data_IF_732099321688
#
_entry.id   IF_732099321688
#
_cell.length_a   1.000
_cell.length_b   1.000
_cell.length_c   1.000
_cell.angle_alpha   90.00
_cell.angle_beta   90.00
_cell.angle_gamma   90.00
#
_symmetry.space_group_name_H-M   'P 1'
#
loop_
_entity.id
_entity.type
_entity.pdbx_description
1 polymer ?
#
# COMPACT_ATOMS: atom_id res chain seq x y z
N UNK A 1 -21.79 -3.23 -5.67
CA UNK A 1 -20.97 -3.77 -6.69
C UNK A 1 -19.56 -3.36 -6.37
N UNK A 2 -18.79 -4.04 -6.22
CA UNK A 2 -17.22 -3.39 -6.66
C UNK A 2 -16.17 -3.65 -7.81
N UNK A 3 -16.40 -2.77 -8.54
CA UNK A 3 -16.05 -2.67 -10.00
C UNK A 3 -14.50 -2.74 -9.60
N UNK A 4 -14.06 -3.87 -10.36
CA UNK A 4 -12.52 -3.81 -10.67
C UNK A 4 -11.48 -3.15 -11.37
N UNK A 5 -10.96 -2.43 -11.22
CA UNK A 5 -10.13 -1.23 -11.23
C UNK A 5 -8.69 -1.49 -12.55
N UNK A 6 -8.64 -0.60 -13.46
CA UNK A 6 -7.72 -1.16 -14.07
C UNK A 6 -6.06 0.05 -13.63
N UNK A 7 -5.60 -0.91 -12.62
CA UNK A 7 -4.66 -0.62 -12.02
C UNK A 7 -4.00 -1.33 -11.84
N UNK A 8 -2.42 -1.52 -12.91
CA UNK A 8 -1.65 -2.24 -12.96
C UNK A 8 -1.15 -2.50 -11.54
N UNK A 9 -0.24 -4.21 -11.67
CA UNK A 9 0.25 -4.78 -10.74
C UNK A 9 1.62 -3.67 -10.66
N UNK A 10 2.19 -3.96 -9.47
CA UNK A 10 3.89 -3.34 -9.21
C UNK A 10 4.65 -4.25 -9.00
N UNK A 11 6.11 -4.37 -9.20
CA UNK A 11 6.89 -4.94 -8.96
C UNK A 11 6.83 -4.96 -7.55
N UNK A 12 6.74 -5.58 -6.68
CA UNK A 12 7.07 -6.08 -5.41
C UNK A 12 8.04 -5.42 -5.01
N UNK A 13 9.42 -5.06 -5.16
CA UNK A 13 10.13 -4.26 -4.47
C UNK A 13 9.39 -2.70 -4.35
N UNK A 14 9.01 -2.31 -5.53
CA UNK A 14 8.45 -1.18 -5.52
C UNK A 14 7.23 -0.93 -4.75
N UNK A 15 6.98 -1.87 -4.31
CA UNK A 15 6.09 -1.48 -3.20
C UNK A 15 6.39 -1.75 -1.77
N UNK A 16 7.77 -2.80 -1.42
CA UNK A 16 7.95 -2.66 -0.25
C UNK A 16 8.33 -0.88 -0.10
N UNK A 17 9.12 -0.75 -1.05
CA UNK A 17 9.41 0.48 -0.89
C UNK A 17 8.51 1.65 -0.41
N UNK A 18 7.31 1.74 -1.10
CA UNK A 18 6.75 2.57 -0.79
C UNK A 18 6.01 2.48 0.31
N UNK A 19 5.93 1.68 1.02
CA UNK A 19 5.41 1.02 2.13
C UNK A 19 6.16 1.39 3.36
N UNK A 20 7.14 1.27 3.01
CA UNK A 20 8.81 1.95 3.77
C UNK A 20 8.45 3.28 3.84
N UNK A 21 8.55 4.02 3.35
CA UNK A 21 8.17 5.04 2.98
C UNK A 21 7.42 5.76 3.44
N UNK A 22 6.08 5.48 3.74
CA UNK A 22 5.21 5.74 4.41
C UNK A 22 5.16 5.01 5.90
N UNK A 23 5.31 3.94 6.35
CA UNK A 23 6.09 3.80 7.64
C UNK A 23 6.80 4.90 8.38
N UNK A 24 8.03 4.95 7.93
CA UNK A 24 8.96 6.21 7.94
C UNK A 24 8.83 7.37 8.40
N UNK A 25 7.23 7.85 7.13
CA UNK A 25 6.88 9.39 7.63
C UNK A 25 5.65 9.39 8.52
N UNK A 26 4.88 7.86 9.26
CA UNK A 26 4.25 7.94 9.85
C UNK A 26 4.53 8.26 11.50
N UNK A 27 5.80 7.20 11.65
CA UNK A 27 6.29 6.95 12.67
C UNK A 27 7.56 8.15 12.94
N UNK A 28 7.93 9.73 12.12
CA UNK A 28 8.48 10.34 12.36
C UNK A 28 9.99 10.19 12.00
N UNK A 29 10.19 9.05 11.11
CA UNK A 29 11.76 8.48 11.40
C UNK A 29 12.29 9.22 9.87
N UNK A 30 11.67 9.80 9.33
CA UNK A 30 11.79 10.74 8.18
C UNK A 30 11.48 12.34 7.70
N UNK A 31 12.61 12.56 7.74
CA UNK A 31 12.57 14.35 8.15
C UNK A 31 11.55 15.00 6.86
N UNK A 32 10.21 15.28 6.75
CA UNK A 32 9.78 15.62 5.69
C UNK A 32 10.04 17.33 5.70
N UNK A 33 10.69 17.53 4.73
CA UNK A 33 10.85 19.64 4.56
C UNK A 33 9.65 20.01 4.43
N UNK A 34 9.13 20.79 5.03
CA UNK A 34 7.91 21.82 4.88
C UNK A 34 6.91 20.99 4.47
N UNK A 35 5.90 20.17 5.14
CA UNK A 35 4.68 20.84 4.75
C UNK A 35 3.49 21.33 6.05
N UNK A 36 3.00 22.04 5.48
CA UNK A 36 1.91 23.26 6.75
C UNK A 36 0.45 22.32 6.53
N UNK A 37 0.80 21.19 6.63
CA UNK A 37 -1.17 20.99 6.46
C UNK A 37 -0.91 19.69 7.42
N UNK A 38 -2.25 19.68 8.35
CA UNK A 38 -2.44 18.89 9.68
C UNK A 38 -2.35 17.13 8.61
N UNK A 39 -2.74 16.70 7.29
CA UNK A 39 -3.11 15.40 7.15
C UNK A 39 -1.90 14.50 7.12
N UNK A 40 -1.41 13.53 7.93
CA UNK A 40 -0.26 12.60 8.02
C UNK A 40 -0.32 11.90 6.77
N UNK A 41 -1.17 11.47 6.25
CA UNK A 41 -1.64 10.52 4.80
C UNK A 41 -1.44 11.34 3.79
N UNK A 42 -1.75 12.84 3.59
CA UNK A 42 -1.40 13.43 2.26
C UNK A 42 0.36 13.41 2.14
N UNK A 43 1.03 13.72 3.28
CA UNK A 43 2.20 13.78 3.64
C UNK A 43 3.04 12.24 3.60
N UNK A 44 2.65 11.93 3.44
CA UNK A 44 3.07 9.81 3.20
C UNK A 44 3.01 9.70 1.36
N UNK A 45 1.75 10.37 1.17
CA UNK A 45 2.10 10.40 -0.38
C UNK A 45 2.63 11.06 -1.14
N UNK A 46 2.85 12.56 -0.85
CA UNK A 46 3.64 13.36 -1.16
C UNK A 46 5.05 12.63 -1.06
N UNK A 47 5.47 12.26 0.02
CA UNK A 47 7.39 11.57 0.28
C UNK A 47 7.59 10.69 -0.45
N UNK A 48 6.12 9.84 -0.54
CA UNK A 48 6.54 8.95 -2.13
C UNK A 48 6.43 9.22 -3.16
N UNK A 49 5.75 10.39 -3.50
CA UNK A 49 5.76 10.98 -4.61
C UNK A 49 7.37 11.41 -5.02
N UNK A 50 7.53 12.20 -4.18
CA UNK A 50 8.97 12.74 -4.40
C UNK A 50 10.00 11.92 -4.13
N UNK A 51 10.20 10.78 -3.99
CA UNK A 51 10.99 9.83 -3.32
C UNK A 51 10.81 8.81 -4.97
N UNK A 52 9.86 8.76 -5.69
CA UNK A 52 9.81 8.20 -6.67
C UNK A 52 10.14 8.90 -8.34
N UNK A 53 9.83 9.73 -7.86
CA UNK A 53 9.99 11.22 -9.22
C UNK A 53 12.05 11.24 -9.79
N UNK A 54 12.01 10.55 -11.08
CA UNK A 54 13.40 10.76 -10.90
C UNK A 54 14.14 9.12 -10.89
N UNK A 55 13.06 7.99 -11.10
CA UNK A 55 13.41 6.59 -10.62
C UNK A 55 13.35 5.90 -12.09
N UNK A 56 12.63 6.42 -12.71
CA UNK A 56 13.01 5.65 -14.15
C UNK A 56 11.29 5.27 -14.36
N UNK A 57 10.28 5.62 -13.26
CA UNK A 57 9.21 4.71 -13.63
C UNK A 57 8.05 5.68 -14.42
N UNK A 58 7.32 4.60 -15.25
CA UNK A 58 6.05 5.72 -16.23
C UNK A 58 5.23 6.55 -15.30
N UNK A 59 4.61 7.27 -15.48
CA UNK A 59 3.36 7.80 -15.01
C UNK A 59 2.46 7.03 -14.08
N UNK A 60 2.22 5.81 -15.21
CA UNK A 60 1.38 4.89 -14.98
C UNK A 60 1.54 4.09 -13.64
N UNK A 61 2.75 3.51 -13.41
CA UNK A 61 3.48 2.64 -12.34
C UNK A 61 3.61 3.76 -11.10
N UNK A 62 3.79 5.08 -11.31
CA UNK A 62 3.76 6.00 -10.08
C UNK A 62 2.58 6.56 -9.33
N UNK A 63 1.52 6.09 -10.60
CA UNK A 63 0.16 6.62 -10.31
C UNK A 63 -0.56 5.16 -9.43
N UNK A 64 -0.31 3.66 -9.94
CA UNK A 64 -0.31 2.44 -9.55
C UNK A 64 0.49 2.42 -8.12
N UNK A 65 1.55 2.53 -7.45
CA UNK A 65 2.19 2.62 -6.39
C UNK A 65 1.51 3.39 -5.61
N UNK A 66 1.86 4.92 -5.82
CA UNK A 66 0.54 5.65 -4.79
C UNK A 66 -0.67 4.99 -4.24
N UNK A 67 -1.38 4.91 -5.76
CA UNK A 67 -2.75 3.83 -5.17
C UNK A 67 -2.64 2.90 -4.51
N UNK A 68 -1.50 1.70 -4.41
CA UNK A 68 -1.64 0.81 -4.04
C UNK A 68 -1.15 0.73 -2.81
N UNK A 69 -0.10 1.85 -2.37
CA UNK A 69 0.19 1.86 -0.50
C UNK A 69 -0.92 2.56 0.02
N UNK A 70 -1.61 3.66 -0.90
CA UNK A 70 -2.98 4.38 0.15
C UNK A 70 -3.76 2.96 0.49
N UNK A 71 -3.93 2.33 -0.58
CA UNK A 71 -5.21 0.94 -0.55
C UNK A 71 -4.36 0.01 0.69
N UNK A 72 -3.24 -0.31 1.07
CA UNK A 72 -2.12 -1.09 1.77
C UNK A 72 -3.05 -0.77 3.50
N UNK A 73 -2.79 0.38 3.39
CA UNK A 73 -3.77 0.69 5.05
C UNK A 73 -4.30 -0.20 5.55
N UNK A 74 -5.70 0.29 4.21
CA UNK A 74 -6.98 0.02 4.63
C UNK A 74 -7.11 -2.13 4.49
N UNK A 75 -5.93 -2.30 3.97
CA UNK A 75 -5.66 -3.98 3.92
C UNK A 75 -5.40 -4.72 4.99
N UNK A 76 -4.24 -3.96 5.58
CA UNK A 76 -3.99 -4.70 7.05
C UNK A 76 -4.99 -4.59 8.10
N UNK A 77 -5.82 -3.25 7.79
CA UNK A 77 -6.83 -3.51 9.07
C UNK A 77 -8.06 -4.41 8.43
N UNK A 78 -8.03 -5.17 7.43
CA UNK A 78 -8.60 -6.06 6.94
C UNK A 78 -8.35 -7.53 7.10
N UNK A 79 -6.89 -7.31 7.24
CA UNK A 79 -6.29 -8.75 7.33
C UNK A 79 -6.13 -8.79 8.78
N UNK A 80 -6.25 -8.09 9.84
CA UNK A 80 -6.72 -8.42 11.32
C UNK A 80 -7.80 -9.31 11.73
N UNK A 81 -8.76 -8.94 10.74
CA UNK A 81 -10.37 -9.92 10.54
C UNK A 81 -10.64 -10.81 9.66
N UNK A 82 -9.26 -11.36 8.84
CA UNK A 82 -9.56 -12.78 7.75
C UNK A 82 -8.41 -13.92 7.81
N UNK A 83 -8.92 -14.64 8.73
CA UNK A 83 -8.14 -15.83 9.30
C UNK A 83 -7.42 -16.39 8.17
N UNK A 84 -7.46 -16.19 6.62
CA UNK A 84 -6.64 -16.53 5.65
C UNK A 84 -5.12 -15.92 6.11
N UNK A 85 -5.35 -14.82 6.28
CA UNK A 85 -4.47 -13.58 6.10
C UNK A 85 -3.99 -13.37 7.13
N UNK A 86 -4.63 -13.33 8.56
CA UNK A 86 -4.29 -12.45 10.00
C UNK A 86 -2.68 -13.11 10.16
N UNK A 87 -2.37 -14.68 10.04
CA UNK A 87 -0.87 -14.80 9.80
C UNK A 87 0.45 -13.86 9.11
N UNK A 88 0.36 -12.32 8.25
CA UNK A 88 1.14 -12.47 7.76
C UNK A 88 1.36 -10.71 8.03
N UNK A 89 0.19 -10.36 9.20
CA UNK A 89 0.24 -9.05 9.38
C UNK A 89 0.24 -9.15 10.59
N UNK A 90 1.14 -8.23 11.64
CA UNK A 90 1.43 -8.41 13.32
C UNK A 90 1.75 -7.05 13.61
N UNK A 91 1.12 -6.73 14.72
CA UNK A 91 1.61 -5.10 14.55
C UNK A 91 2.95 -5.52 15.66
N UNK A 92 3.72 -4.25 15.46
CA UNK A 92 5.45 -4.49 15.80
C UNK A 92 5.61 -2.69 16.65
N UNK A 93 5.33 -2.71 17.31
CA UNK A 93 5.84 -0.76 18.00
C UNK A 93 5.04 0.16 17.36
N UNK A 94 5.42 0.78 16.97
CA UNK A 94 4.90 2.41 16.47
C UNK A 94 4.53 1.78 14.94
N UNK A 95 4.63 0.47 14.10
CA UNK A 95 3.91 0.34 12.77
C UNK A 95 3.72 -1.53 12.78
N UNK A 96 3.61 -1.54 11.77
CA UNK A 96 3.85 -3.80 10.75
C UNK A 96 4.56 -4.11 11.00
N UNK A 97 4.49 -5.44 11.34
CA UNK A 97 5.66 -6.41 10.52
C UNK A 97 4.78 -6.93 9.92
N UNK A 98 5.57 -7.09 8.18
CA UNK A 98 4.69 -7.48 6.90
C UNK A 98 5.20 -8.83 7.15
N UNK A 99 5.11 -10.13 6.22
CA UNK A 99 5.64 -11.15 5.21
C UNK A 99 6.13 -10.35 4.18
N UNK A 100 7.68 -10.81 3.60
CA UNK A 100 7.60 -10.73 2.15
C UNK A 100 6.49 -11.19 1.20
N UNK A 101 5.80 -12.88 1.56
CA UNK A 101 4.87 -13.41 0.82
C UNK A 101 3.63 -12.49 0.38
N UNK A 102 3.23 -11.60 2.07
CA UNK A 102 1.91 -10.75 1.92
C UNK A 102 2.26 -9.46 0.91
N UNK A 103 2.71 -8.77 1.04
CA UNK A 103 3.93 -7.91 0.22
C UNK A 103 3.67 -7.95 -0.88
N UNK A 104 4.07 -9.70 -1.86
CA UNK A 104 4.22 -9.67 -3.17
C UNK A 104 2.48 -10.46 -3.47
N UNK A 105 1.95 -10.63 -2.87
CA UNK A 105 0.95 -11.20 -3.00
C UNK A 105 0.01 -10.28 -3.18
N UNK A 106 0.16 -8.98 -2.63
CA UNK A 106 -0.74 -7.58 -2.74
C UNK A 106 0.27 -6.79 -4.02
N UNK A 107 0.79 -6.62 -4.04
CA UNK A 107 1.74 -6.16 -5.22
C UNK A 107 1.41 -6.59 -6.73
N UNK A 108 0.72 -8.04 -6.84
CA UNK A 108 0.55 -8.44 -7.98
C UNK A 108 -1.27 -8.56 -7.87
N UNK A 109 -2.12 -8.33 -6.64
CA UNK A 109 -3.82 -8.43 -6.56
C UNK A 109 -4.57 -7.40 -7.10
N UNK A 110 -5.27 -7.28 -7.55
CA UNK A 110 -6.48 -6.54 -8.12
C UNK A 110 -7.13 -5.91 -7.37
N UNK A 111 -6.92 -4.25 -7.27
CA UNK A 111 -7.56 -2.99 -6.93
C UNK A 111 -9.47 -3.15 -7.23
N UNK A 112 -9.92 -2.97 -6.11
CA UNK A 112 -11.67 -2.20 -6.68
C UNK A 112 -11.72 -1.18 -5.74
N UNK A 113 -12.85 -0.47 -7.30
CA UNK A 113 -13.42 0.83 -6.35
C UNK A 113 -14.01 0.58 -5.48
N UNK A 114 -14.29 1.35 -4.64
CA UNK A 114 -15.25 0.95 -3.39
C UNK A 114 -16.72 1.95 -3.48
N UNK A 115 -17.57 1.79 -2.69
CA UNK A 115 -18.96 2.20 -3.21
C UNK A 115 -18.88 3.85 -2.69
N UNK A 116 -18.07 4.14 -1.70
CA UNK A 116 -17.31 5.88 -1.32
C UNK A 116 -16.41 6.30 -2.30
N UNK A 117 -16.32 5.78 -3.70
CA UNK A 117 -14.99 6.24 -4.31
C UNK A 117 -13.69 5.97 -4.71
N UNK A 118 -13.92 5.51 -2.84
CA UNK A 118 -12.29 5.01 -2.74
C UNK A 118 -12.07 3.70 -3.85
N UNK A 119 -10.51 3.21 -3.12
CA UNK A 119 -9.97 1.86 -3.86
C UNK A 119 -9.19 1.16 -2.56
N UNK A 120 -9.64 -0.07 -2.99
CA UNK A 120 -9.22 -0.91 -2.14
C UNK A 120 -8.22 -2.31 -2.35
N UNK A 121 -7.80 -3.05 -1.92
CA UNK A 121 -7.68 -4.62 -2.41
C UNK A 121 -8.42 -5.37 -2.50
N UNK A 122 -8.54 -6.24 -2.97
CA UNK A 122 -9.72 -7.12 -3.31
C UNK A 122 -9.16 -8.47 -2.76
N UNK A 123 -9.65 -8.59 -1.59
CA UNK A 123 -9.25 -9.89 -0.64
C UNK A 123 -9.26 -10.98 -0.80
N UNK A 124 -10.30 -11.43 -2.24
CA UNK A 124 -9.55 -12.52 -2.90
C UNK A 124 -9.01 -12.89 -3.72
N UNK A 125 -8.98 -11.75 -3.92
CA UNK A 125 -7.51 -11.73 -5.19
C UNK A 125 -5.65 -11.82 -4.58
N UNK A 126 -6.31 -11.21 -3.01
CA UNK A 126 -4.68 -11.42 -2.31
C UNK A 126 -4.81 -13.01 -1.77
N UNK A 127 -5.65 -13.10 -1.07
CA UNK A 127 -5.90 -14.59 -0.44
C UNK A 127 -5.07 -15.75 -1.76
N UNK A 128 -6.27 -15.38 -2.56
CA UNK A 128 -5.53 -17.08 -3.70
C UNK A 128 -4.10 -16.19 -4.03
N UNK A 129 -3.52 -15.49 -4.11
CA UNK A 129 -1.82 -15.30 -4.37
C UNK A 129 -1.04 -16.04 -3.08
N UNK A 130 -1.80 -16.14 -1.72
CA UNK A 130 -1.02 -16.59 -0.98
C UNK A 130 -1.24 -17.78 -0.62
N UNK A 131 -2.01 -18.39 -1.52
CA UNK A 131 -2.16 -20.36 -1.25
C UNK A 131 -1.54 -20.84 -2.48
N UNK A 132 -0.42 -20.01 -3.21
CA UNK A 132 0.48 -20.73 -4.15
C UNK A 132 1.57 -20.47 -4.00
#
# INVERSE_FOLDING_TARGET
MHRATDVPPVDPALLTFGIDVFQAVMTGAMPVAEYDGDDLPCLGMNAITRQVSGHGLTPQEEAALVLRVVAFGELIGQAEHDHRIAGHVAVAGSGYHITPAFLQAAAGADIVQRADGGFAYDLESVAARLVH
#
